data_IF_337772438968
#
_entry.id   IF_337772438968
#
_cell.length_a   1.000
_cell.length_b   1.000
_cell.length_c   1.000
_cell.angle_alpha   90.00
_cell.angle_beta   90.00
_cell.angle_gamma   90.00
#
_symmetry.space_group_name_H-M   'P 1'
#
loop_
_entity.id
_entity.type
_entity.pdbx_description
1 polymer ?
#
# COMPACT_ATOMS: atom_id res chain seq x y z
N UNK A 1 -8.08 32.21 44.77
CA UNK A 1 -8.85 32.63 43.40
C UNK A 1 -7.26 31.67 42.63
N UNK A 2 -8.17 30.75 42.14
CA UNK A 2 -7.26 30.03 40.88
C UNK A 2 -6.22 31.26 40.02
N UNK A 3 -5.83 30.21 38.84
CA UNK A 3 -5.80 29.30 38.32
C UNK A 3 -4.38 28.23 37.87
N UNK A 4 -4.75 27.00 38.19
CA UNK A 4 -3.73 25.87 37.51
C UNK A 4 -3.19 26.28 35.99
N UNK A 5 -2.08 26.57 35.27
CA UNK A 5 -1.68 25.90 34.24
C UNK A 5 -0.42 25.27 33.85
N UNK A 6 -1.03 23.80 34.61
CA UNK A 6 -0.14 22.79 33.34
C UNK A 6 0.65 23.06 32.80
N UNK A 7 2.20 23.73 32.53
CA UNK A 7 2.75 22.91 31.87
C UNK A 7 3.74 21.91 32.14
N UNK A 8 2.89 20.71 32.02
CA UNK A 8 3.52 19.36 32.16
C UNK A 8 3.25 18.10 31.10
N UNK A 9 3.94 19.10 29.93
CA UNK A 9 3.66 18.57 28.48
C UNK A 9 5.37 17.95 27.55
N UNK A 10 6.22 17.28 29.32
CA UNK A 10 7.40 16.91 28.99
C UNK A 10 8.00 15.53 29.24
N UNK A 11 6.87 15.46 30.27
CA UNK A 11 7.11 14.14 31.30
C UNK A 11 6.30 12.99 30.66
N UNK A 12 5.22 12.89 29.53
CA UNK A 12 4.67 11.89 28.83
C UNK A 12 5.19 11.10 28.08
N UNK A 13 6.27 11.64 27.19
CA UNK A 13 7.28 10.79 26.54
C UNK A 13 7.50 9.48 26.39
N UNK A 14 8.25 9.75 27.22
CA UNK A 14 9.84 8.80 28.39
C UNK A 14 8.96 8.06 28.52
N UNK A 15 7.98 8.27 29.47
CA UNK A 15 7.16 7.28 30.37
C UNK A 15 6.26 6.11 29.50
N UNK A 16 5.49 7.04 28.52
CA UNK A 16 4.97 6.37 27.40
C UNK A 16 5.81 5.15 26.73
N UNK A 17 6.93 5.66 26.42
CA UNK A 17 8.34 4.54 25.90
C UNK A 17 8.34 3.95 26.64
N UNK A 18 8.84 4.19 27.84
CA UNK A 18 8.88 3.13 28.75
C UNK A 18 7.71 2.18 29.18
N UNK A 19 6.30 2.63 29.45
CA UNK A 19 4.67 1.38 29.46
C UNK A 19 4.86 0.49 28.51
N UNK A 20 5.50 1.34 26.97
CA UNK A 20 4.81 0.63 25.71
C UNK A 20 6.37 -0.75 25.70
N UNK A 21 7.51 -0.41 25.93
CA UNK A 21 8.61 -0.94 25.98
C UNK A 21 8.74 -1.91 27.21
N UNK A 22 8.16 -1.73 28.21
CA UNK A 22 8.07 -2.54 29.10
C UNK A 22 7.25 -4.07 29.48
N UNK A 23 5.94 -3.72 28.04
CA UNK A 23 5.10 -4.60 28.26
C UNK A 23 4.20 -4.82 29.56
N UNK A 24 4.01 -4.22 30.26
CA UNK A 24 3.00 -3.90 31.09
C UNK A 24 1.90 -2.92 31.05
N UNK A 25 1.69 -2.57 30.44
CA UNK A 25 0.14 -2.34 29.71
C UNK A 25 -0.51 -3.45 29.44
N UNK A 26 -1.58 -3.63 29.95
CA UNK A 26 -2.79 -4.26 29.03
C UNK A 26 -3.17 -4.17 28.54
N UNK A 27 -2.99 -3.83 27.07
CA UNK A 27 -3.82 -3.24 25.94
C UNK A 27 -4.74 -4.04 25.33
N UNK A 28 -5.77 -4.89 25.97
CA UNK A 28 -6.36 -6.34 25.86
C UNK A 28 -7.61 -6.17 24.68
N UNK A 29 -7.60 -5.29 24.07
CA UNK A 29 -8.92 -5.03 23.25
C UNK A 29 -8.98 -4.34 21.71
N UNK A 30 -8.08 -3.61 21.83
CA UNK A 30 -8.10 -2.41 20.67
C UNK A 30 -6.84 -3.03 19.82
N UNK A 31 -5.60 -3.38 20.58
CA UNK A 31 -4.58 -3.09 19.86
C UNK A 31 -4.62 -4.48 19.12
N UNK A 32 -4.94 -5.58 19.83
CA UNK A 32 -5.16 -7.06 19.33
C UNK A 32 -5.96 -7.08 18.00
N UNK A 33 -7.23 -6.45 18.06
CA UNK A 33 -8.36 -5.94 16.54
C UNK A 33 -7.48 -5.26 15.80
N UNK A 34 -6.60 -4.28 15.72
CA UNK A 34 -6.12 -3.62 15.00
C UNK A 34 -5.05 -4.40 14.48
N UNK A 35 -3.68 -4.95 15.29
CA UNK A 35 -2.89 -5.77 15.03
C UNK A 35 -3.61 -7.04 13.92
N UNK A 36 -4.52 -7.72 13.90
CA UNK A 36 -5.50 -8.31 13.00
C UNK A 36 -5.85 -8.05 12.01
N UNK A 37 -6.16 -6.55 12.10
CA UNK A 37 -6.41 -6.19 11.13
C UNK A 37 -5.23 -5.83 9.98
N UNK A 38 -3.74 -5.48 10.59
CA UNK A 38 -2.92 -5.01 9.78
C UNK A 38 -2.37 -6.41 9.11
N UNK A 39 -2.30 -7.51 10.33
CA UNK A 39 -2.02 -8.50 9.54
C UNK A 39 -2.97 -8.88 8.39
N UNK A 40 -4.30 -9.12 8.35
CA UNK A 40 -4.96 -9.43 7.18
C UNK A 40 -4.68 -8.39 6.02
N UNK A 41 -4.35 -7.13 6.21
CA UNK A 41 -4.40 -6.27 5.16
C UNK A 41 -2.89 -6.77 4.53
N UNK A 42 -1.94 -6.69 5.48
CA UNK A 42 -0.37 -6.99 4.86
C UNK A 42 -0.72 -8.64 3.94
N UNK A 43 -1.17 -9.46 4.49
CA UNK A 43 -1.20 -11.04 3.30
C UNK A 43 -2.03 -10.37 2.46
N UNK A 44 -3.63 -9.17 2.45
CA UNK A 44 -3.85 -9.11 1.29
C UNK A 44 -3.23 -8.36 0.35
N UNK A 45 -1.97 -7.37 0.56
CA UNK A 45 -1.18 -6.68 -0.54
C UNK A 45 -0.18 -7.50 -0.78
N UNK A 46 0.69 -8.45 0.14
CA UNK A 46 1.83 -8.77 -0.19
C UNK A 46 1.85 -10.51 -0.76
N UNK A 47 0.66 -11.09 -0.63
CA UNK A 47 0.34 -12.74 -1.32
C UNK A 47 -0.87 -13.03 -1.96
N UNK A 48 -1.92 -11.92 -1.71
CA UNK A 48 -3.17 -12.43 -2.07
C UNK A 48 -3.32 -11.64 -3.58
N UNK A 49 -3.06 -10.49 -3.29
CA UNK A 49 -3.19 -9.23 -4.43
C UNK A 49 -2.65 -10.22 -5.69
N UNK A 50 -1.26 -10.14 -5.39
CA UNK A 50 -0.05 -10.58 -6.41
C UNK A 50 -0.49 -11.44 -7.18
N UNK A 51 -0.87 -12.73 -6.62
CA UNK A 51 -1.64 -13.94 -7.45
C UNK A 51 -3.06 -14.00 -7.73
N UNK A 52 -4.07 -13.29 -6.99
CA UNK A 52 -5.46 -13.70 -7.71
C UNK A 52 -5.53 -12.47 -8.78
N UNK A 53 -4.51 -11.29 -8.90
CA UNK A 53 -4.18 -10.45 -9.91
C UNK A 53 -3.57 -10.94 -11.04
N UNK A 54 -3.12 -12.07 -11.01
CA UNK A 54 -1.86 -12.83 -11.74
C UNK A 54 -0.93 -11.85 -12.47
N UNK A 55 -0.47 -11.08 -11.66
CA UNK A 55 0.24 -9.82 -12.02
C UNK A 55 1.43 -9.67 -12.68
N UNK A 56 1.54 -9.52 -13.70
CA UNK A 56 3.01 -9.73 -14.27
C UNK A 56 4.39 -8.91 -14.25
N UNK A 57 5.40 -8.92 -14.09
CA UNK A 57 6.80 -7.84 -14.03
C UNK A 57 6.91 -6.29 -14.81
N UNK A 58 5.95 -6.56 -16.27
CA UNK A 58 5.81 -5.59 -17.27
C UNK A 58 4.16 -4.72 -16.79
N UNK A 59 3.83 -5.36 -15.65
CA UNK A 59 2.29 -4.56 -15.33
C UNK A 59 2.88 -4.24 -13.84
N UNK A 60 3.25 -4.09 -13.00
CA UNK A 60 3.92 -3.81 -11.88
C UNK A 60 4.78 -2.61 -12.22
N UNK A 61 5.48 -2.70 -13.36
CA UNK A 61 6.75 -1.60 -13.96
C UNK A 61 5.54 -0.06 -14.43
N UNK A 62 4.41 -0.84 -15.17
CA UNK A 62 3.48 0.19 -15.21
C UNK A 62 2.62 1.09 -14.33
N UNK A 63 2.33 0.00 -13.21
CA UNK A 63 1.41 0.24 -12.08
C UNK A 63 2.17 1.24 -11.65
N UNK A 64 3.79 0.79 -11.45
CA UNK A 64 4.86 1.85 -10.99
C UNK A 64 4.81 3.20 -10.86
N UNK A 65 5.18 3.31 -12.32
CA UNK A 65 4.83 4.85 -13.20
C UNK A 65 3.77 5.35 -13.41
N UNK A 66 2.88 4.83 -13.02
CA UNK A 66 1.24 5.04 -13.35
C UNK A 66 0.89 5.76 -11.95
N UNK A 67 1.33 5.00 -10.70
CA UNK A 67 1.69 5.55 -9.48
C UNK A 67 2.35 6.66 -8.51
N UNK A 68 3.58 6.69 -9.42
CA UNK A 68 4.68 7.85 -9.25
C UNK A 68 3.98 9.41 -10.07
N UNK A 69 3.40 8.99 -11.02
CA UNK A 69 2.69 10.27 -11.98
C UNK A 69 1.45 11.03 -11.44
N UNK A 70 0.76 9.64 -10.42
CA UNK A 70 -0.62 10.22 -9.99
C UNK A 70 -0.15 10.56 -8.79
N UNK A 71 -0.74 12.34 -8.24
CA UNK A 71 -0.61 12.30 -6.46
C UNK A 71 -2.16 11.81 -6.40
N UNK A 72 -1.65 10.63 -5.82
CA UNK A 72 -2.80 10.22 -5.04
C UNK A 72 -2.97 10.33 -3.76
N UNK A 73 -3.01 11.48 -2.94
CA UNK A 73 -3.22 11.82 -1.64
C UNK A 73 -4.42 11.73 -1.10
N UNK A 74 -5.52 11.72 -1.62
CA UNK A 74 -7.42 11.11 -1.45
C UNK A 74 -7.50 9.82 -1.58
N UNK A 75 -7.79 8.70 -0.76
CA UNK A 75 -7.91 7.63 -1.08
C UNK A 75 -9.10 6.84 -2.18
N UNK A 76 -9.89 8.15 -2.59
CA UNK A 76 -10.84 7.84 -3.39
C UNK A 76 -10.28 7.72 -4.82
N UNK A 77 -9.00 8.95 -4.76
CA UNK A 77 -8.41 8.64 -6.35
C UNK A 77 -7.72 7.41 -7.10
N UNK A 78 -7.60 6.38 -6.02
CA UNK A 78 -7.65 4.97 -6.23
C UNK A 78 -8.69 4.29 -7.19
N UNK A 79 -9.92 4.99 -7.28
CA UNK A 79 -10.71 4.23 -8.57
C UNK A 79 -10.10 5.05 -9.98
N UNK A 80 -9.54 6.21 -10.05
CA UNK A 80 -9.00 6.71 -11.52
C UNK A 80 -8.06 5.55 -11.70
N UNK A 81 -7.31 4.73 -11.14
CA UNK A 81 -6.37 3.74 -11.91
C UNK A 81 -6.98 2.44 -12.77
N UNK A 82 -7.66 2.18 -12.90
CA UNK A 82 -8.17 1.53 -13.89
C UNK A 82 -8.78 2.42 -15.08
N UNK A 83 -9.22 3.30 -15.18
CA UNK A 83 -9.65 4.74 -15.90
C UNK A 83 -8.18 4.98 -16.63
N UNK A 84 -6.99 5.05 -15.97
CA UNK A 84 -5.99 6.07 -16.63
C UNK A 84 -5.36 4.63 -17.50
N UNK A 85 -5.31 3.38 -16.57
CA UNK A 85 -4.77 2.45 -17.25
C UNK A 85 -5.45 1.77 -18.98
N UNK A 86 -7.08 2.27 -18.64
CA UNK A 86 -7.47 1.90 -19.99
C UNK A 86 -6.70 2.90 -21.00
N UNK A 87 -6.67 4.34 -20.68
CA UNK A 87 -6.74 4.88 -21.20
C UNK A 87 -5.26 5.08 -21.99
N UNK A 88 -4.46 4.51 -21.37
CA UNK A 88 -2.73 4.29 -21.97
C UNK A 88 -3.06 3.28 -22.39
N UNK A 89 -3.98 2.17 -22.69
CA UNK A 89 -4.14 0.84 -23.59
C UNK A 89 -4.29 1.37 -24.62
N UNK A 90 -5.75 2.64 -24.94
CA UNK A 90 -6.15 3.17 -26.16
C UNK A 90 -5.18 4.11 -26.93
N UNK A 91 -4.09 4.37 -26.23
CA UNK A 91 -2.94 5.52 -26.76
C UNK A 91 -1.90 4.06 -27.07
N UNK A 92 -2.00 3.04 -26.83
CA UNK A 92 -0.76 2.30 -26.95
C UNK A 92 0.45 2.62 -26.15
N UNK A 93 0.33 3.26 -24.98
CA UNK A 93 1.28 3.55 -24.04
C UNK A 93 1.60 2.65 -23.07
N UNK A 94 1.39 0.62 -23.36
CA UNK A 94 1.47 -0.17 -22.40
C UNK A 94 2.96 -0.70 -22.59
N UNK A 95 3.96 0.20 -23.13
CA UNK A 95 5.43 -0.76 -23.46
C UNK A 95 5.64 -2.32 -22.84
N UNK A 96 4.55 -3.25 -23.82
CA UNK A 96 4.85 -4.54 -23.70
C UNK A 96 4.13 -4.96 -22.65
N UNK A 97 3.27 -4.91 -21.60
CA UNK A 97 1.94 -4.77 -20.45
C UNK A 97 0.69 -4.94 -21.22
N UNK A 98 -0.32 -5.93 -20.64
CA UNK A 98 -1.37 -5.74 -21.51
C UNK A 98 -2.10 -4.46 -20.51
N UNK A 99 -1.97 -3.71 -20.72
CA UNK A 99 -2.81 -2.45 -20.07
C UNK A 99 -3.97 -2.65 -19.81
N UNK A 100 -4.64 -3.01 -21.13
CA UNK A 100 -6.25 -3.14 -20.58
C UNK A 100 -6.67 -4.43 -20.10
N UNK A 101 -6.19 -5.33 -20.18
CA UNK A 101 -6.44 -6.72 -19.29
C UNK A 101 -6.02 -5.95 -17.92
N UNK A 102 -5.08 -5.21 -17.44
CA UNK A 102 -5.03 -4.89 -16.02
C UNK A 102 -5.73 -4.21 -15.67
N UNK A 103 -6.74 -3.42 -16.23
CA UNK A 103 -7.27 -2.51 -16.28
C UNK A 103 -9.24 -3.04 -16.17
N UNK A 104 -8.89 -4.15 -16.52
CA UNK A 104 -10.24 -4.74 -16.46
C UNK A 104 -10.03 -6.02 -14.96
N UNK A 105 -9.20 -6.03 -14.67
CA UNK A 105 -8.82 -6.94 -13.65
C UNK A 105 -9.27 -5.73 -12.27
N UNK A 106 -8.15 -4.87 -12.79
CA UNK A 106 -8.80 -3.61 -11.47
C UNK A 106 -10.30 -3.50 -11.23
N UNK A 107 -11.08 -2.78 -12.51
CA UNK A 107 -12.30 -2.75 -12.35
C UNK A 107 -13.13 -3.91 -10.98
N UNK A 108 -12.48 -5.03 -11.26
CA UNK A 108 -13.50 -5.90 -10.20
C UNK A 108 -13.12 -6.01 -8.50
N UNK A 109 -12.21 -5.11 -8.40
CA UNK A 109 -11.54 -5.25 -7.23
C UNK A 109 -12.72 -3.94 -6.30
N UNK A 110 -12.49 -3.92 -5.01
CA UNK A 110 -13.33 -3.02 -4.15
C UNK A 110 -12.05 -2.18 -3.87
N UNK A 111 -12.51 -0.93 -3.30
CA UNK A 111 -11.66 0.22 -2.82
C UNK A 111 -10.86 -0.19 -2.04
N UNK A 112 -10.94 -0.49 -0.95
CA UNK A 112 -9.48 -1.48 0.03
C UNK A 112 -8.16 -2.09 -0.79
N UNK A 113 -9.17 -3.33 -2.09
CA UNK A 113 -8.73 -3.98 -2.81
C UNK A 113 -7.45 -2.65 -3.69
N UNK A 114 -8.16 -2.16 -4.29
CA UNK A 114 -7.17 -0.99 -5.27
C UNK A 114 -6.46 0.04 -4.30
N UNK A 115 -6.25 0.10 -2.77
CA UNK A 115 -5.59 1.03 -2.04
C UNK A 115 -4.49 0.11 -1.62
N UNK A 116 -4.56 -0.87 -1.68
CA UNK A 116 -3.84 -2.62 -1.42
C UNK A 116 -2.92 -2.71 -2.76
N UNK A 117 -3.67 -2.22 -3.66
CA UNK A 117 -2.63 -2.53 -4.83
C UNK A 117 -1.81 -1.52 -4.92
N UNK A 118 -1.88 -0.14 -4.51
CA UNK A 118 -1.15 0.94 -4.51
C UNK A 118 0.00 0.86 -3.54
N UNK A 119 -0.35 0.25 -2.68
CA UNK A 119 0.32 -0.32 -1.08
C UNK A 119 1.20 -1.30 -1.97
N UNK A 120 0.98 -2.32 -2.45
CA UNK A 120 2.07 -3.17 -3.26
C UNK A 120 3.00 -2.45 -4.28
N UNK A 121 2.46 -1.41 -5.13
CA UNK A 121 3.32 -0.31 -5.83
C UNK A 121 4.09 0.29 -5.10
N UNK A 122 3.64 1.22 -3.53
CA UNK A 122 4.67 1.85 -3.58
C UNK A 122 5.50 1.00 -2.47
N UNK A 123 5.57 0.05 -2.37
CA UNK A 123 6.61 -0.81 -1.23
C UNK A 123 7.45 -1.26 -2.61
N UNK A 124 7.11 -2.01 -3.17
CA UNK A 124 8.33 -1.78 -4.90
C UNK A 124 8.80 -0.62 -5.24
N UNK A 125 8.24 0.24 -5.41
CA UNK A 125 9.51 1.29 -5.20
C UNK A 125 10.10 1.50 -4.18
N UNK A 126 9.50 1.61 -3.42
CA UNK A 126 10.82 1.62 -1.87
C UNK A 126 11.91 0.25 -1.58
N UNK A 127 11.19 -0.54 -2.42
CA UNK A 127 12.53 -1.38 -2.32
C UNK A 127 13.37 -1.67 -3.08
N UNK A 128 13.29 -0.89 -4.27
CA UNK A 128 14.33 -1.13 -5.24
C UNK A 128 14.30 0.21 -5.51
N UNK A 129 16.39 0.29 -6.24
CA UNK A 129 16.92 1.55 -6.83
C UNK A 129 16.35 1.75 -8.36
N UNK A 130 16.13 0.91 -8.77
CA UNK A 130 15.13 1.38 -10.20
C UNK A 130 14.34 0.07 -10.45
N UNK A 131 13.55 1.00 -11.11
CA UNK A 131 11.96 0.47 -11.86
C UNK A 131 12.05 -0.17 -13.04
N UNK A 132 12.31 -1.70 -12.79
CA UNK A 132 12.90 -1.92 -14.18
C UNK A 132 12.11 -3.76 -14.20
N UNK A 133 11.87 -4.18 -14.79
CA UNK A 133 11.36 -5.39 -15.04
C UNK A 133 11.95 -7.02 -14.64
N UNK A 134 13.38 -6.46 -14.42
CA UNK A 134 14.36 -7.48 -13.11
C UNK A 134 13.83 -7.47 -12.26
N UNK A 135 13.80 -5.85 -11.55
CA UNK A 135 13.57 -5.41 -10.26
C UNK A 135 11.80 -6.25 -9.94
N UNK A 136 11.27 -5.86 -10.95
CA UNK A 136 9.72 -6.32 -10.66
C UNK A 136 9.55 -7.94 -10.57
N UNK A 137 10.22 -8.42 -11.19
CA UNK A 137 9.97 -9.88 -11.21
C UNK A 137 10.84 -10.26 -10.32
N UNK A 138 11.90 -10.24 -9.47
CA UNK A 138 12.50 -10.57 -8.51
C UNK A 138 11.72 -10.20 -6.87
N UNK A 139 10.94 -8.89 -7.04
CA UNK A 139 9.97 -8.58 -6.41
C UNK A 139 8.82 -9.55 -6.20
N UNK A 140 8.27 -10.18 -7.26
CA UNK A 140 7.07 -10.64 -7.37
C UNK A 140 7.40 -12.16 -6.44
N UNK A 141 8.42 -12.46 -7.34
CA UNK A 141 9.14 -14.03 -6.78
C UNK A 141 9.47 -14.02 -5.34
N UNK A 142 9.49 -13.25 -4.32
CA UNK A 142 8.89 -13.30 -3.04
C UNK A 142 8.19 -12.94 -2.10
N UNK A 143 6.79 -13.18 -3.24
CA UNK A 143 6.04 -13.02 -2.91
C UNK A 143 4.91 -14.00 -3.39
N UNK A 144 5.10 -14.68 -4.40
CA UNK A 144 4.44 -15.82 -5.44
C UNK A 144 4.66 -17.13 -4.10
#
# INVERSE_FOLDING_TARGET
MADTDNRTSIYIRAHLSALLGSGRVPAKTISKRLDRVVARYNVLVKESLPRRLELTPAELVLLADLVSATDLAEPDYALILPVKLQQMADRGESHGADAGGLAYRLRALKLGELLAVIDLVEQFIGEVDVVDRAAAKSFLAQRA
#
